data_IF_758689866929
#
_entry.id   IF_758689866929
#
_cell.length_a   1.000
_cell.length_b   1.000
_cell.length_c   1.000
_cell.angle_alpha   90.00
_cell.angle_beta   90.00
_cell.angle_gamma   90.00
#
_symmetry.space_group_name_H-M   'P 1'
#
loop_
_entity.id
_entity.type
_entity.pdbx_description
1 polymer ?
#
# COMPACT_ATOMS: atom_id res chain seq x y z
N UNK A 1 10.81 10.56 14.56
CA UNK A 1 10.49 9.12 15.01
C UNK A 1 11.18 9.00 16.28
N UNK A 2 11.94 7.93 16.77
CA UNK A 2 12.08 7.65 18.07
C UNK A 2 11.65 9.07 19.26
N UNK A 3 11.66 10.26 18.91
CA UNK A 3 10.89 11.26 20.02
C UNK A 3 9.78 10.89 20.13
N UNK A 4 9.05 11.09 19.30
CA UNK A 4 7.23 10.73 18.85
C UNK A 4 7.20 9.08 19.81
N UNK A 5 7.78 8.05 19.69
CA UNK A 5 7.56 6.93 20.15
C UNK A 5 7.92 7.13 21.57
N UNK A 6 8.88 7.99 22.24
CA UNK A 6 9.49 8.59 23.50
C UNK A 6 7.72 9.32 24.03
N UNK A 7 7.32 10.06 23.49
CA UNK A 7 5.91 10.69 23.66
C UNK A 7 5.03 9.84 24.28
N UNK A 8 4.67 9.09 23.31
CA UNK A 8 3.82 8.16 23.53
C UNK A 8 3.52 7.36 24.56
N UNK A 9 4.80 6.52 24.31
CA UNK A 9 4.96 5.89 25.70
C UNK A 9 4.97 6.30 27.24
N UNK A 10 5.48 7.75 26.98
CA UNK A 10 5.56 8.44 28.52
C UNK A 10 3.69 8.83 28.56
N UNK A 11 2.95 9.23 27.56
CA UNK A 11 1.48 9.40 27.74
C UNK A 11 1.31 7.98 27.95
N UNK A 12 1.26 6.75 27.95
CA UNK A 12 0.78 5.19 28.63
C UNK A 12 -0.03 5.08 27.14
N UNK A 13 -0.34 5.65 25.60
CA UNK A 13 -0.40 5.53 24.59
C UNK A 13 -0.12 3.74 24.20
N UNK A 14 1.04 3.60 24.22
CA UNK A 14 1.73 2.47 23.68
C UNK A 14 2.46 1.98 24.88
N UNK A 15 2.20 0.48 24.64
CA UNK A 15 3.06 -0.21 26.66
C UNK A 15 4.50 -0.14 25.83
N UNK A 16 5.27 -1.02 27.04
CA UNK A 16 6.53 -0.72 26.92
C UNK A 16 7.11 -1.92 25.33
N UNK A 17 6.73 -3.03 25.84
CA UNK A 17 6.54 -3.77 24.24
C UNK A 17 6.92 -3.36 22.70
N UNK A 18 5.84 -2.79 22.84
CA UNK A 18 5.38 -1.94 21.71
C UNK A 18 6.41 -0.58 20.86
N UNK A 19 6.80 -0.11 22.31
CA UNK A 19 8.13 1.02 22.74
C UNK A 19 9.43 0.72 21.84
N UNK A 20 9.68 -0.54 22.07
CA UNK A 20 10.90 -0.97 22.15
C UNK A 20 11.08 -2.13 21.07
N UNK A 21 10.16 -2.54 20.33
CA UNK A 21 10.23 -3.09 18.90
C UNK A 21 10.05 -2.10 17.83
N UNK A 22 9.28 -0.89 18.10
CA UNK A 22 9.41 0.32 17.25
C UNK A 22 10.54 1.07 17.22
N UNK A 23 11.28 1.17 18.27
CA UNK A 23 12.65 2.20 18.90
C UNK A 23 13.66 1.67 17.65
N UNK A 24 14.08 2.51 17.21
CA UNK A 24 14.78 2.25 16.26
C UNK A 24 16.22 2.10 16.68
N UNK A 25 17.39 1.68 17.06
CA UNK A 25 18.25 1.43 17.03
C UNK A 25 19.43 1.12 15.90
N UNK A 26 19.45 0.94 14.72
CA UNK A 26 19.59 1.25 13.52
C UNK A 26 20.34 2.43 12.97
N UNK A 27 21.20 2.49 12.81
CA UNK A 27 21.56 2.96 11.95
C UNK A 27 21.53 3.03 10.17
N UNK A 28 21.80 2.04 9.94
CA UNK A 28 21.54 1.48 8.33
C UNK A 28 20.43 2.07 8.07
N UNK A 29 21.20 2.91 6.97
CA UNK A 29 20.06 3.28 5.32
C UNK A 29 19.47 1.89 4.66
N UNK A 30 18.62 2.33 3.71
CA UNK A 30 17.99 1.22 3.07
C UNK A 30 18.42 1.14 1.98
N UNK A 31 18.85 0.29 1.33
CA UNK A 31 19.76 -0.19 0.01
C UNK A 31 19.18 -0.13 -1.31
N UNK A 32 19.56 0.58 -2.74
CA UNK A 32 18.47 0.20 -3.28
C UNK A 32 19.42 -0.36 -4.28
N UNK A 33 18.81 -1.46 -4.60
CA UNK A 33 19.29 -2.83 -5.98
C UNK A 33 18.80 -2.50 -6.98
N UNK A 34 18.92 -3.84 -8.39
CA UNK A 34 17.81 -3.86 -9.07
C UNK A 34 18.23 -5.64 -9.41
N UNK A 35 16.58 -5.91 -9.46
CA UNK A 35 16.57 -7.43 -9.86
C UNK A 35 16.49 -7.58 -10.85
N UNK A 36 16.74 -7.87 -12.43
CA UNK A 36 17.17 -8.38 -13.24
C UNK A 36 15.36 -9.21 -13.68
N UNK A 37 15.09 -8.37 -14.84
CA UNK A 37 13.29 -8.99 -15.40
C UNK A 37 13.83 -10.12 -16.46
N UNK A 38 14.25 -11.28 -16.18
CA UNK A 38 14.87 -12.22 -17.34
C UNK A 38 13.60 -12.49 -18.22
N UNK A 39 12.59 -12.39 -18.58
CA UNK A 39 11.23 -12.30 -19.13
C UNK A 39 11.26 -11.21 -19.91
N UNK A 40 11.95 -10.11 -20.18
CA UNK A 40 12.01 -9.07 -21.07
C UNK A 40 13.71 -8.91 -21.78
N UNK A 41 13.50 -7.97 -22.75
CA UNK A 41 14.86 -8.18 -24.19
C UNK A 41 15.07 -7.26 -23.32
N UNK A 42 16.52 -7.27 -23.70
CA UNK A 42 17.62 -6.45 -22.56
C UNK A 42 17.56 -6.40 -21.07
N UNK A 43 16.73 -7.44 -20.41
CA UNK A 43 16.53 -7.83 -18.72
C UNK A 43 16.85 -6.56 -18.37
N UNK A 44 15.92 -5.37 -18.67
CA UNK A 44 15.96 -4.29 -17.64
C UNK A 44 15.69 -4.86 -16.09
N UNK A 45 16.56 -3.70 -15.40
CA UNK A 45 16.56 -3.93 -13.64
C UNK A 45 14.93 -3.32 -13.32
N UNK A 46 14.59 -3.91 -12.49
CA UNK A 46 13.54 -3.89 -11.08
C UNK A 46 13.94 -3.22 -9.88
N UNK A 47 14.06 -1.75 -9.82
CA UNK A 47 14.64 -1.03 -8.51
C UNK A 47 13.91 -1.61 -7.29
N UNK A 48 14.64 -1.72 -6.52
CA UNK A 48 13.91 -2.48 -5.34
C UNK A 48 15.10 -1.67 -3.96
N UNK A 49 14.20 -0.56 -2.94
CA UNK A 49 14.23 -0.59 -2.00
C UNK A 49 14.76 -1.63 -1.06
N UNK A 50 15.82 -2.09 -0.49
CA UNK A 50 16.14 -2.93 1.23
C UNK A 50 15.52 -2.39 1.87
N UNK A 51 14.80 -2.67 2.88
CA UNK A 51 14.44 -1.55 4.20
C UNK A 51 14.88 -2.49 5.28
N UNK A 52 15.14 -3.85 5.15
CA UNK A 52 15.11 -4.85 6.04
C UNK A 52 16.45 -4.12 6.69
N UNK A 53 16.45 -4.24 8.21
CA UNK A 53 17.55 -3.56 9.00
C UNK A 53 17.51 -2.15 9.13
N UNK A 54 16.93 -1.31 8.71
CA UNK A 54 16.52 -0.01 8.62
C UNK A 54 15.89 0.52 9.67
N UNK A 55 15.93 1.73 10.22
CA UNK A 55 15.81 2.07 11.14
C UNK A 55 13.67 2.31 10.55
N UNK A 56 13.24 2.36 9.60
CA UNK A 56 12.04 2.15 9.23
C UNK A 56 11.11 0.83 8.89
N UNK A 57 12.00 -0.44 9.03
CA UNK A 57 10.93 -1.52 8.81
C UNK A 57 10.38 -1.98 9.57
N UNK A 58 10.84 -1.72 11.35
CA UNK A 58 9.70 -2.32 12.36
C UNK A 58 8.49 -1.36 12.41
N UNK A 59 8.83 -0.13 11.95
CA UNK A 59 7.40 1.10 12.18
C UNK A 59 6.54 0.65 10.84
N UNK A 60 7.39 0.09 9.59
CA UNK A 60 6.77 0.02 8.47
C UNK A 60 5.49 -1.31 8.46
N UNK A 61 6.27 -1.92 9.82
CA UNK A 61 5.46 -3.85 9.47
C UNK A 61 3.97 -3.02 10.59
N UNK A 62 4.61 -2.90 11.35
CA UNK A 62 3.31 -2.01 12.38
C UNK A 62 2.46 -1.92 11.64
N UNK A 63 2.59 -0.85 11.20
CA UNK A 63 1.66 0.11 10.25
C UNK A 63 0.84 -0.33 9.69
N UNK A 64 1.55 -1.23 8.72
CA UNK A 64 0.77 -2.31 7.88
C UNK A 64 0.26 -3.28 8.83
N UNK A 65 0.56 -4.19 9.53
CA UNK A 65 -0.16 -4.67 10.15
C UNK A 65 -1.53 -4.60 11.48
N UNK A 66 -1.46 -2.86 11.10
CA UNK A 66 -2.51 -2.27 11.94
C UNK A 66 -4.06 -1.95 11.00
N UNK A 67 -2.66 -1.92 9.92
CA UNK A 67 -4.10 -1.32 8.77
C UNK A 67 -5.07 -2.69 8.26
N UNK A 68 -4.20 -3.71 8.46
CA UNK A 68 -4.43 -4.92 8.17
C UNK A 68 -5.71 -5.75 8.87
N UNK A 69 -5.39 -5.38 9.99
CA UNK A 69 -6.79 -5.51 11.36
C UNK A 69 -7.92 -4.67 11.08
N UNK A 70 -7.52 -3.43 10.57
CA UNK A 70 -8.97 -2.96 10.52
C UNK A 70 -9.40 -2.88 9.00
N UNK A 71 -8.85 -3.38 8.05
CA UNK A 71 -8.85 -3.67 6.72
C UNK A 71 -10.02 -5.32 7.09
N UNK A 72 -11.29 -4.80 7.13
CA UNK A 72 -12.36 -5.61 7.23
C UNK A 72 -13.02 -6.35 6.21
N UNK A 73 -13.27 -5.41 4.92
CA UNK A 73 -13.53 -5.72 4.19
C UNK A 73 -12.66 -5.62 2.43
N UNK A 74 -12.90 -7.34 1.94
CA UNK A 74 -11.88 -6.86 0.67
C UNK A 74 -13.11 -7.28 -0.41
N UNK A 75 -12.83 -6.30 -1.97
CA UNK A 75 -13.82 -5.73 -2.83
C UNK A 75 -14.18 -6.58 -3.26
N UNK A 76 -15.36 -6.93 -3.75
CA UNK A 76 -16.01 -8.28 -4.73
C UNK A 76 -14.64 -8.64 -5.75
N UNK A 77 -14.14 -8.18 -6.25
CA UNK A 77 -13.36 -8.23 -7.19
C UNK A 77 -11.42 -9.01 -6.92
N UNK A 78 -11.64 -8.87 -5.52
CA UNK A 78 -10.19 -9.35 -4.95
C UNK A 78 -10.23 -10.84 -5.66
N UNK A 79 -8.95 -11.11 -5.82
CA UNK A 79 -8.68 -12.76 -5.47
C UNK A 79 -7.42 -13.02 -5.26
N UNK A 80 -7.57 -14.00 -4.12
CA UNK A 80 -6.28 -14.57 -3.29
C UNK A 80 -4.96 -14.60 -3.78
N UNK A 81 -5.39 -15.67 -5.24
CA UNK A 81 -4.67 -15.77 -6.15
C UNK A 81 -5.14 -16.84 -7.47
N UNK A 82 -3.66 -17.36 -8.36
CA UNK A 82 -4.28 -17.92 -9.51
C UNK A 82 -5.24 -19.31 -9.61
N UNK A 83 -5.20 -20.07 -8.40
CA UNK A 83 -6.20 -21.40 -8.29
C UNK A 83 -7.78 -20.65 -8.11
N UNK A 84 -7.48 -19.77 -7.18
CA UNK A 84 -9.14 -19.26 -7.57
C UNK A 84 -9.87 -18.52 -8.58
N UNK A 85 -8.75 -17.69 -9.35
CA UNK A 85 -9.28 -16.73 -10.57
C UNK A 85 -9.38 -18.12 -11.49
N UNK A 86 -8.50 -19.09 -11.38
CA UNK A 86 -8.90 -20.45 -12.57
C UNK A 86 -10.84 -20.84 -12.10
N UNK A 87 -11.10 -20.89 -10.70
CA UNK A 87 -12.16 -21.79 -9.80
C UNK A 87 -13.21 -20.77 -10.67
N UNK A 88 -13.24 -19.20 -10.35
CA UNK A 88 -14.16 -18.39 -10.71
C UNK A 88 -14.53 -17.93 -12.42
N UNK A 89 -13.10 -18.15 -13.38
CA UNK A 89 -13.29 -18.34 -14.69
C UNK A 89 -14.28 -19.38 -15.01
N UNK A 90 -14.17 -20.43 -14.97
CA UNK A 90 -14.64 -21.52 -15.24
C UNK A 90 -16.61 -21.58 -14.73
N UNK A 91 -16.70 -20.58 -13.62
CA UNK A 91 -18.50 -20.09 -13.80
C UNK A 91 -18.82 -19.45 -14.67
N UNK A 92 -17.54 -18.33 -15.39
CA UNK A 92 -18.45 -17.78 -16.25
C UNK A 92 -18.89 -17.81 -17.84
N UNK A 93 -20.38 -17.84 -17.95
CA UNK A 93 -20.94 -17.81 -19.61
C UNK A 93 -20.67 -16.70 -20.26
N UNK A 94 -19.69 -17.07 -21.17
CA UNK A 94 -19.37 -16.01 -22.14
C UNK A 94 -20.43 -16.03 -23.40
N UNK A 95 -20.49 -14.83 -24.13
CA UNK A 95 -21.80 -14.98 -24.64
C UNK A 95 -20.80 -14.25 -26.20
N UNK A 96 -21.12 -14.78 -27.25
CA UNK A 96 -20.77 -14.66 -28.73
C UNK A 96 -20.11 -13.21 -29.36
N UNK A 97 -21.30 -12.27 -28.49
CA UNK A 97 -21.25 -11.16 -28.32
C UNK A 97 -20.36 -10.83 -27.61
N UNK A 98 -19.46 -10.98 -26.53
CA UNK A 98 -18.65 -9.94 -25.38
C UNK A 98 -17.16 -10.15 -25.53
N UNK A 99 -16.90 -9.16 -25.84
CA UNK A 99 -15.20 -8.28 -25.77
C UNK A 99 -14.84 -9.00 -24.91
N UNK A 100 -13.67 -9.34 -24.42
CA UNK A 100 -12.75 -9.27 -23.37
C UNK A 100 -11.59 -8.21 -23.12
N UNK A 101 -11.61 -7.72 -21.89
CA UNK A 101 -10.27 -6.36 -22.69
C UNK A 101 -9.46 -6.35 -21.13
N UNK A 102 -8.32 -6.65 -21.05
CA UNK A 102 -7.31 -6.27 -20.20
C UNK A 102 -6.66 -5.39 -20.11
N UNK A 103 -6.48 -4.80 -18.85
CA UNK A 103 -5.64 -3.40 -18.38
C UNK A 103 -4.58 -4.01 -17.49
N UNK A 104 -2.98 -3.18 -17.99
CA UNK A 104 -1.93 -3.32 -17.05
C UNK A 104 -1.79 -2.13 -16.06
N UNK A 105 -1.44 -2.23 -15.49
CA UNK A 105 -1.17 -1.07 -14.40
C UNK A 105 0.81 -0.84 -14.60
N UNK A 106 0.68 0.18 -14.93
CA UNK A 106 2.59 0.72 -14.96
C UNK A 106 3.32 1.18 -13.93
N UNK A 107 4.02 0.50 -13.37
CA UNK A 107 4.36 1.04 -12.60
C UNK A 107 4.20 1.32 -11.19
N UNK A 108 3.09 0.44 -10.54
CA UNK A 108 1.76 0.83 -9.35
C UNK A 108 2.96 1.34 -8.38
N UNK A 109 4.18 1.32 -7.22
CA UNK A 109 4.45 1.42 -6.93
C UNK A 109 5.00 3.06 -6.85
N UNK A 110 5.49 3.22 -7.73
CA UNK A 110 6.18 4.41 -8.05
C UNK A 110 5.11 5.56 -8.42
N UNK A 111 3.73 5.32 -8.89
CA UNK A 111 2.84 6.15 -9.29
C UNK A 111 1.90 6.13 -8.15
N UNK A 112 2.18 5.60 -7.04
CA UNK A 112 1.14 5.53 -5.98
C UNK A 112 0.98 6.90 -5.36
N UNK A 113 0.26 7.97 -5.24
CA UNK A 113 0.16 9.29 -4.88
C UNK A 113 -0.01 8.62 -2.84
N UNK A 114 1.53 9.61 -2.49
CA UNK A 114 1.89 9.04 -1.24
C UNK A 114 0.89 9.42 -0.20
N UNK A 115 0.19 11.13 -0.29
CA UNK A 115 -0.57 11.76 0.70
C UNK A 115 -2.12 10.83 0.79
N UNK A 116 -2.41 10.67 -0.65
CA UNK A 116 -3.82 9.84 -0.74
C UNK A 116 -3.75 8.66 -0.45
N UNK A 117 -2.74 7.72 -0.44
CA UNK A 117 -2.67 6.74 0.10
C UNK A 117 -2.41 6.67 1.69
N UNK A 118 -2.07 7.56 2.29
CA UNK A 118 -2.17 7.82 3.22
C UNK A 118 -3.60 7.65 4.29
N UNK A 119 -3.96 8.68 3.44
CA UNK A 119 -5.31 9.43 3.95
C UNK A 119 -6.00 8.12 3.95
N UNK A 120 -6.43 7.11 2.65
CA UNK A 120 -7.08 6.00 2.90
C UNK A 120 -6.45 5.08 3.79
N UNK A 121 -5.46 4.63 4.58
CA UNK A 121 -4.89 4.26 5.52
C UNK A 121 -5.98 4.67 6.86
N UNK A 122 -5.64 6.14 7.09
CA UNK A 122 -6.67 7.06 8.37
C UNK A 122 -7.98 6.42 8.04
N UNK A 123 -8.44 6.58 6.91
CA UNK A 123 -9.91 6.43 6.74
C UNK A 123 -10.35 4.93 6.93
N UNK A 124 -9.42 4.03 6.41
CA UNK A 124 -9.65 2.68 7.21
C UNK A 124 -9.76 2.15 8.52
N UNK A 125 -8.53 3.16 9.44
CA UNK A 125 -8.29 3.06 10.54
C UNK A 125 -9.86 3.67 11.77
N UNK A 126 -9.76 4.85 11.03
CA UNK A 126 -10.61 5.63 11.69
C UNK A 126 -12.22 5.65 11.71
N UNK A 127 -12.98 5.53 10.37
CA UNK A 127 -13.76 5.64 9.97
C UNK A 127 -14.69 4.75 10.89
N UNK A 128 -14.67 3.75 11.28
CA UNK A 128 -14.98 2.87 12.30
C UNK A 128 -16.00 3.41 13.60
N UNK A 129 -17.34 2.85 14.26
CA UNK A 129 -17.66 3.81 15.31
C UNK A 129 -16.82 2.77 16.39
N UNK A 130 -16.42 1.69 16.72
CA UNK A 130 -15.70 1.21 17.23
C UNK A 130 -14.14 1.45 17.44
N UNK A 131 -14.20 2.43 18.05
CA UNK A 131 -12.42 2.49 18.34
C UNK A 131 -11.80 1.82 19.54
N UNK A 132 -10.64 0.98 19.28
CA UNK A 132 -10.41 0.72 21.08
C UNK A 132 -9.55 2.09 21.46
N UNK A 133 -10.39 1.86 22.87
CA UNK A 133 -9.71 3.08 24.15
C UNK A 133 -8.02 2.77 24.38
N UNK A 134 -7.45 2.16 23.26
CA UNK A 134 -5.82 2.54 23.34
C UNK A 134 -5.07 2.78 21.80
N UNK A 135 -6.52 2.90 21.30
CA UNK A 135 -5.69 3.30 19.72
C UNK A 135 -4.99 4.40 19.76
N UNK A 136 -3.74 4.92 19.10
CA UNK A 136 -3.14 6.18 18.32
C UNK A 136 -4.17 7.44 17.87
N UNK A 137 -4.32 8.31 18.08
CA UNK A 137 -5.08 9.48 17.75
C UNK A 137 -4.66 9.17 16.27
N UNK A 138 -5.49 10.09 15.36
CA UNK A 138 -5.80 9.98 14.12
C UNK A 138 -4.27 10.67 13.56
N UNK A 139 -4.02 11.92 14.40
CA UNK A 139 -3.07 12.35 14.02
C UNK A 139 -1.77 12.52 13.99
N UNK A 140 -1.50 11.16 15.56
CA UNK A 140 -0.28 10.29 15.72
C UNK A 140 -0.17 9.58 14.58
N UNK A 141 -0.74 8.48 14.30
CA UNK A 141 -0.98 7.27 13.05
C UNK A 141 -0.73 8.40 11.78
N UNK A 142 -1.16 9.18 11.63
CA UNK A 142 -0.78 10.17 9.80
C UNK A 142 0.83 10.60 10.19
N UNK A 143 1.04 10.93 11.66
CA UNK A 143 2.88 11.65 11.58
C UNK A 143 3.32 10.02 11.46
N UNK A 144 3.08 9.39 12.48
CA UNK A 144 3.67 7.41 11.68
C UNK A 144 3.91 7.38 10.04
N UNK A 145 2.84 7.46 9.70
CA UNK A 145 2.76 7.13 8.88
C UNK A 145 3.36 7.49 7.96
N UNK A 146 3.89 8.99 7.61
CA UNK A 146 4.76 10.29 7.32
C UNK A 146 6.07 9.82 7.50
N UNK A 147 6.25 9.06 8.47
CA UNK A 147 7.84 9.04 8.79
C UNK A 147 7.88 7.46 8.12
N UNK A 148 6.75 6.72 7.71
CA UNK A 148 7.68 4.77 7.39
C UNK A 148 7.03 5.52 5.79
N UNK A 149 6.83 6.48 5.36
CA UNK A 149 6.53 6.54 3.40
C UNK A 149 7.03 7.43 2.98
N UNK A 150 6.84 8.38 3.61
CA UNK A 150 7.94 10.25 3.00
C UNK A 150 9.00 10.00 3.35
N UNK A 151 9.89 10.76 2.43
CA UNK A 151 11.33 11.04 2.46
C UNK A 151 11.78 9.50 2.71
N UNK A 152 11.80 8.35 2.35
CA UNK A 152 12.45 6.86 2.65
C UNK A 152 14.01 7.37 1.80
N UNK A 153 15.13 7.86 3.14
CA UNK A 153 16.34 7.57 2.38
C UNK A 153 16.97 6.34 2.18
N UNK A 154 17.79 5.98 1.27
CA UNK A 154 18.63 5.05 1.02
C UNK A 154 19.44 5.27 0.18
N UNK A 155 20.66 4.34 0.14
CA UNK A 155 21.88 4.56 -0.44
C UNK A 155 22.12 3.46 -2.09
N UNK A 156 22.28 4.62 -2.90
CA UNK A 156 22.96 3.66 -3.81
C UNK A 156 24.27 4.47 -4.40
N UNK A 157 25.13 3.30 -5.04
CA UNK A 157 26.54 3.77 -5.55
C UNK A 157 27.24 4.65 -4.58
N UNK A 158 27.54 4.39 -2.98
CA UNK A 158 27.81 5.31 -1.82
C UNK A 158 27.29 7.05 -1.81
N UNK A 159 26.40 7.10 -2.45
CA UNK A 159 25.88 8.56 -2.68
C UNK A 159 23.72 8.16 -1.81
N UNK A 160 23.71 9.13 -0.81
CA UNK A 160 22.42 8.89 -0.55
C UNK A 160 21.20 9.50 -1.35
N UNK A 161 20.08 8.98 -1.49
CA UNK A 161 18.57 9.66 -2.06
C UNK A 161 17.76 9.36 -0.87
N UNK A 162 16.54 10.58 -1.66
CA UNK A 162 15.40 10.33 -1.02
C UNK A 162 14.65 10.03 -1.86
N UNK A 163 13.63 8.87 -1.94
CA UNK A 163 12.21 9.41 -2.23
C UNK A 163 11.10 10.12 -2.32
N UNK A 164 10.80 11.17 -3.61
CA UNK A 164 10.30 11.93 -3.36
C UNK A 164 8.72 11.41 -3.67
N UNK A 165 8.62 10.60 -4.47
CA UNK A 165 6.88 10.51 -4.70
C UNK A 165 6.90 8.89 -5.42
N UNK A 166 5.84 8.29 -4.82
CA UNK A 166 5.57 6.64 -5.23
C UNK A 166 6.00 5.96 -3.42
N UNK A 167 5.53 4.67 -3.46
CA UNK A 167 5.63 4.21 -2.21
C UNK A 167 7.27 3.28 -2.51
N UNK A 168 7.99 3.03 -1.87
CA UNK A 168 8.96 2.52 -1.50
C UNK A 168 8.76 0.93 -2.02
N UNK A 169 9.33 0.58 -3.38
CA UNK A 169 9.27 -1.25 -3.55
C UNK A 169 10.19 -1.91 -2.68
N UNK A 170 10.04 -2.61 -1.45
CA UNK A 170 10.29 -3.32 -0.22
C UNK A 170 10.27 -2.23 0.70
N UNK A 171 9.29 -1.45 1.13
CA UNK A 171 9.44 -1.30 2.04
C UNK A 171 7.90 -2.24 2.46
N UNK A 172 8.03 -2.75 3.64
CA UNK A 172 6.98 -3.58 3.97
C UNK A 172 5.70 -2.96 4.29
N UNK A 173 5.72 -1.94 3.94
CA UNK A 173 3.79 -0.88 4.01
C UNK A 173 3.50 -0.53 2.79
N UNK A 174 4.20 -0.74 1.51
CA UNK A 174 3.90 -0.03 0.44
C UNK A 174 3.04 -1.39 0.11
N UNK A 175 2.87 -2.64 0.19
CA UNK A 175 2.17 -3.05 -0.71
C UNK A 175 0.48 -2.82 -0.20
N UNK A 176 0.07 -2.76 1.40
CA UNK A 176 -1.47 -2.31 1.55
C UNK A 176 -1.50 -0.87 1.18
N UNK A 177 -0.70 0.00 1.32
CA UNK A 177 -0.84 1.33 0.51
C UNK A 177 -1.24 1.15 -0.35
N UNK A 178 -1.16 0.19 -1.73
CA UNK A 178 -0.84 0.28 -3.43
C UNK A 178 -1.95 -0.37 -3.43
N UNK A 179 -2.62 -1.25 -2.84
CA UNK A 179 -4.09 -1.92 -2.64
C UNK A 179 -4.93 -1.33 -2.25
N UNK A 180 -4.67 -0.81 -1.55
CA UNK A 180 -5.99 0.45 -0.97
C UNK A 180 -6.42 1.64 -2.04
N UNK A 181 -5.03 2.11 -2.49
CA UNK A 181 -5.57 3.03 -3.62
C UNK A 181 -5.86 2.19 -5.15
N UNK A 182 -5.71 1.12 -5.37
CA UNK A 182 -6.72 0.37 -6.18
C UNK A 182 -7.48 0.05 -6.13
N UNK A 183 -8.37 -0.21 -4.86
CA UNK A 183 -9.27 -0.32 -4.67
C UNK A 183 -10.13 1.14 -4.67
N UNK A 184 -9.71 1.98 -4.53
CA UNK A 184 -10.23 3.76 -4.93
C UNK A 184 -10.05 3.84 -6.27
N UNK A 185 -9.14 3.36 -7.12
CA UNK A 185 -9.59 3.55 -8.39
C UNK A 185 -10.08 2.63 -9.00
N UNK A 186 -10.59 1.04 -8.50
CA UNK A 186 -11.52 0.27 -8.99
C UNK A 186 -13.07 1.02 -8.78
N UNK A 187 -13.55 1.33 -7.38
CA UNK A 187 -14.38 2.00 -7.21
C UNK A 187 -15.09 3.08 -8.21
N UNK A 188 -13.82 4.14 -8.66
CA UNK A 188 -13.88 4.98 -9.52
C UNK A 188 -14.76 4.57 -10.93
N UNK A 189 -13.72 3.47 -11.44
CA UNK A 189 -13.81 2.71 -12.63
C UNK A 189 -15.17 2.46 -12.56
N UNK A 190 -15.48 1.58 -11.97
CA UNK A 190 -17.00 0.84 -11.64
C UNK A 190 -18.27 1.85 -11.38
N UNK A 191 -17.89 3.08 -10.94
CA UNK A 191 -19.01 4.21 -11.52
C UNK A 191 -19.11 4.67 -12.51
N UNK A 192 -17.85 5.00 -13.30
CA UNK A 192 -18.11 5.20 -14.66
C UNK A 192 -19.52 4.38 -15.39
N UNK A 193 -18.70 3.03 -15.59
CA UNK A 193 -19.65 2.00 -16.15
C UNK A 193 -21.07 1.80 -15.50
N UNK A 194 -21.17 2.02 -14.59
CA UNK A 194 -22.89 2.41 -14.03
C UNK A 194 -23.20 3.26 -14.70
N UNK A 195 -22.72 4.79 -14.53
CA UNK A 195 -23.59 5.74 -15.66
C UNK A 195 -23.57 5.69 -16.70
N UNK A 196 -22.75 5.03 -17.56
CA UNK A 196 -23.01 4.77 -18.72
C UNK A 196 -24.00 3.85 -19.23
N UNK A 197 -23.90 2.76 -18.51
CA UNK A 197 -25.08 1.84 -18.63
C UNK A 197 -26.51 2.21 -18.52
N UNK A 198 -26.35 3.81 -17.76
CA UNK A 198 -27.81 4.11 -17.50
C UNK A 198 -28.42 5.47 -18.94
N UNK A 199 -27.14 5.38 -19.91
CA UNK A 199 -27.25 6.78 -20.68
C UNK A 199 -26.06 6.47 -22.10
N UNK A 200 -26.91 4.87 -22.07
CA UNK A 200 -26.40 3.96 -23.84
C UNK A 200 -27.71 4.21 -24.32
N UNK A 201 -28.02 4.89 -25.43
CA UNK A 201 -28.97 4.78 -26.07
C UNK A 201 -28.84 3.34 -26.56
N UNK A 202 -29.56 2.64 -27.52
CA UNK A 202 -29.14 1.51 -28.22
C UNK A 202 -28.31 1.75 -29.07
N UNK A 203 -27.37 1.23 -29.58
CA UNK A 203 -26.54 1.10 -30.33
C UNK A 203 -27.32 0.51 -31.45
N UNK A 204 -28.04 1.21 -32.17
CA UNK A 204 -28.72 1.00 -33.51
C UNK A 204 -27.48 0.22 -34.71
N UNK A 205 -27.97 -1.26 -34.66
CA UNK A 205 -27.62 -1.65 -35.58
C UNK A 205 -26.22 -1.93 -36.43
#
# INVERSE_FOLDING_TARGET
MNKILRELHNNQIIDKSVFWHLHSTSSSLSVLYGQPKVHKTGYPLRPIISTIVSYNYSLSKYLAKLISNHRTETPPSYIKGSFELVKKQKTITIKTTTIMVSFDVESLYTNVPVKEAIELALDIIYKRPNKPDKLLTRKQTQQLLHHAVCDVSFRFMDKTYIQKDGVAMGNAIAPILADLFMIKMEEKLNRFTKKQTKNMAPICR
#
